data_IF_531806826100
#
_entry.id   IF_531806826100
#
_cell.length_a   1.000
_cell.length_b   1.000
_cell.length_c   1.000
_cell.angle_alpha   90.00
_cell.angle_beta   90.00
_cell.angle_gamma   90.00
#
_symmetry.space_group_name_H-M   'P 1'
#
loop_
_entity.id
_entity.type
_entity.pdbx_description
1 polymer ?
#
# COMPACT_ATOMS: atom_id res chain seq x y z
N UNK A 1 -17.07 -25.59 16.68
CA UNK A 1 -17.15 -24.80 15.73
C UNK A 1 -19.21 -25.06 14.95
N UNK A 2 -20.03 -24.44 15.01
CA UNK A 2 -21.73 -24.59 14.13
C UNK A 2 -21.79 -23.56 13.40
N UNK A 3 -22.11 -24.03 11.89
CA UNK A 3 -22.42 -22.81 10.95
C UNK A 3 -23.86 -23.53 10.68
N UNK A 4 -24.85 -22.47 10.54
CA UNK A 4 -26.26 -22.87 9.79
C UNK A 4 -25.70 -23.11 8.41
N UNK A 5 -26.62 -24.74 8.16
CA UNK A 5 -26.40 -25.05 6.98
C UNK A 5 -27.99 -24.75 6.25
N UNK A 6 -28.50 -24.60 5.09
CA UNK A 6 -29.78 -24.88 4.27
C UNK A 6 -29.88 -24.93 3.10
N UNK A 7 -28.80 -25.57 2.65
CA UNK A 7 -28.70 -25.60 1.03
C UNK A 7 -29.11 -26.82 0.90
N UNK A 8 -30.26 -27.76 -0.34
CA UNK A 8 -30.58 -28.79 -0.81
C UNK A 8 -29.54 -29.54 -1.59
N UNK A 9 -29.19 -30.39 -1.50
CA UNK A 9 -28.15 -31.44 -2.25
C UNK A 9 -28.21 -32.50 -1.45
N UNK A 10 -26.81 -33.72 -2.49
CA UNK A 10 -26.31 -34.51 -1.43
C UNK A 10 -25.22 -34.54 -0.62
N UNK A 11 -24.55 -33.48 -0.65
CA UNK A 11 -23.22 -33.17 0.34
C UNK A 11 -23.05 -33.82 1.45
N UNK A 12 -22.42 -34.52 1.93
CA UNK A 12 -22.14 -35.04 3.27
C UNK A 12 -21.20 -34.19 3.69
N UNK A 13 -20.43 -33.51 3.50
CA UNK A 13 -19.19 -32.76 3.61
C UNK A 13 -19.50 -31.01 3.47
N UNK A 14 -19.56 -30.22 4.08
CA UNK A 14 -18.69 -29.00 3.62
C UNK A 14 -17.66 -28.29 4.66
N UNK A 15 -16.94 -27.00 3.92
CA UNK A 15 -15.73 -26.66 3.82
C UNK A 15 -15.53 -25.91 4.96
N UNK A 16 -14.13 -25.03 5.36
CA UNK A 16 -14.30 -23.56 5.48
C UNK A 16 -13.38 -23.11 4.44
N UNK A 17 -12.98 -22.62 3.98
CA UNK A 17 -11.91 -22.22 3.07
C UNK A 17 -11.37 -21.01 3.88
N UNK A 18 -10.24 -20.57 3.12
CA UNK A 18 -9.43 -19.23 3.60
C UNK A 18 -9.07 -18.55 1.90
N UNK A 19 -8.75 -17.43 2.24
CA UNK A 19 -8.15 -16.65 0.89
C UNK A 19 -6.99 -16.66 0.67
N UNK A 20 -6.95 -17.14 -0.41
CA UNK A 20 -5.06 -17.61 -1.17
C UNK A 20 -5.27 -16.77 -2.34
N UNK A 21 -4.82 -15.70 -2.52
CA UNK A 21 -4.03 -15.04 -4.16
C UNK A 21 -3.51 -16.00 -4.93
N UNK A 22 -2.60 -16.82 -4.26
CA UNK A 22 -1.99 -17.61 -5.53
C UNK A 22 -2.86 -18.74 -6.08
N UNK A 23 -3.63 -19.39 -5.39
CA UNK A 23 -4.41 -20.17 -6.54
C UNK A 23 -5.52 -19.23 -7.48
N UNK A 24 -5.90 -20.33 -8.39
CA UNK A 24 -7.28 -19.60 -9.42
C UNK A 24 -8.25 -19.41 -8.61
N UNK A 25 -8.62 -20.21 -7.80
CA UNK A 25 -10.49 -20.27 -7.14
C UNK A 25 -10.36 -19.11 -5.85
N UNK A 26 -8.92 -18.26 -5.76
CA UNK A 26 -8.62 -17.56 -4.61
C UNK A 26 -9.29 -17.37 -3.27
N UNK A 27 -9.45 -18.92 -2.90
CA UNK A 27 -9.90 -19.61 -1.61
C UNK A 27 -9.45 -20.68 -1.85
N UNK A 28 -8.68 -21.44 -0.93
CA UNK A 28 -8.22 -23.15 -0.12
C UNK A 28 -9.35 -23.46 0.97
N UNK A 29 -9.80 -24.73 0.73
CA UNK A 29 -10.58 -25.45 1.74
C UNK A 29 -9.76 -25.46 3.14
N UNK A 30 -9.26 -24.95 4.00
CA UNK A 30 -8.81 -25.46 5.20
C UNK A 30 -9.16 -26.45 6.59
N UNK A 31 -10.38 -26.53 6.23
CA UNK A 31 -10.89 -27.27 7.39
C UNK A 31 -12.27 -27.94 6.78
N UNK A 32 -12.95 -28.84 7.48
CA UNK A 32 -14.32 -29.47 6.81
C UNK A 32 -15.26 -30.03 8.32
N UNK A 33 -16.59 -30.21 7.94
CA UNK A 33 -17.07 -30.35 8.45
C UNK A 33 -18.98 -31.59 8.22
N UNK A 34 -19.16 -32.27 9.36
CA UNK A 34 -20.00 -32.95 8.59
C UNK A 34 -21.41 -32.40 8.55
N UNK A 35 -22.32 -32.00 7.31
CA UNK A 35 -23.72 -31.56 7.47
C UNK A 35 -24.51 -32.17 8.11
N UNK A 36 -25.33 -31.69 9.13
CA UNK A 36 -26.05 -32.45 9.85
C UNK A 36 -27.92 -31.95 9.21
N UNK A 37 -28.68 -32.07 9.09
CA UNK A 37 -29.74 -32.27 7.82
C UNK A 37 -30.71 -32.13 8.90
N UNK A 38 -30.63 -32.88 9.60
CA UNK A 38 -31.95 -32.68 11.20
C UNK A 38 -31.71 -31.28 11.66
N UNK A 39 -30.70 -31.06 12.26
CA UNK A 39 -30.32 -29.39 12.84
C UNK A 39 -30.08 -28.24 12.32
N UNK A 40 -30.02 -28.69 10.50
CA UNK A 40 -29.83 -27.31 9.58
C UNK A 40 -28.43 -26.67 10.01
N UNK A 41 -27.40 -27.47 10.09
CA UNK A 41 -26.13 -27.07 10.17
C UNK A 41 -24.90 -27.73 10.07
N UNK A 42 -23.86 -27.51 10.16
CA UNK A 42 -22.17 -28.28 9.79
C UNK A 42 -21.34 -27.61 10.89
N UNK A 43 -21.10 -29.09 11.90
CA UNK A 43 -19.95 -28.62 12.57
C UNK A 43 -18.59 -28.96 12.32
N UNK A 44 -17.54 -28.29 12.66
CA UNK A 44 -16.13 -27.78 12.34
C UNK A 44 -15.82 -28.58 13.70
N UNK A 45 -14.88 -29.22 13.52
CA UNK A 45 -13.84 -29.44 15.04
C UNK A 45 -12.80 -29.12 15.20
N UNK A 46 -12.39 -29.18 14.18
CA UNK A 46 -10.61 -28.20 14.20
C UNK A 46 -11.03 -26.68 13.25
N UNK A 47 -11.13 -25.56 14.06
CA UNK A 47 -11.25 -24.50 13.20
C UNK A 47 -9.96 -23.21 13.73
N UNK A 48 -9.22 -22.66 13.41
CA UNK A 48 -8.25 -21.88 14.05
C UNK A 48 -8.79 -20.44 13.94
N UNK A 49 -8.64 -19.75 15.13
CA UNK A 49 -9.17 -18.34 15.67
C UNK A 49 -8.60 -17.51 15.18
N UNK A 50 -8.74 -16.37 14.76
CA UNK A 50 -8.07 -15.18 14.07
C UNK A 50 -8.24 -15.45 12.95
N UNK A 51 -9.06 -15.84 11.96
CA UNK A 51 -8.71 -16.69 10.91
C UNK A 51 -10.19 -15.36 10.32
N UNK A 52 -10.25 -15.52 9.18
CA UNK A 52 -11.50 -15.26 8.07
C UNK A 52 -11.81 -16.23 7.19
N UNK A 53 -12.77 -16.53 7.00
CA UNK A 53 -13.28 -18.23 6.77
C UNK A 53 -15.19 -17.76 5.12
N UNK A 54 -14.36 -18.54 4.57
CA UNK A 54 -15.53 -18.94 3.34
C UNK A 54 -16.37 -20.11 3.94
N UNK A 55 -17.56 -19.94 3.77
CA UNK A 55 -18.15 -21.28 4.35
C UNK A 55 -18.38 -21.98 2.59
N UNK A 56 -17.89 -23.03 2.63
CA UNK A 56 -18.54 -23.53 0.67
C UNK A 56 -18.95 -24.93 1.01
N UNK A 57 -19.66 -24.98 -0.43
CA UNK A 57 -19.54 -26.99 -0.31
C UNK A 57 -19.01 -26.79 -1.92
N UNK A 58 -18.39 -28.39 -2.32
CA UNK A 58 -18.09 -28.47 -3.63
C UNK A 58 -19.37 -29.82 -4.52
N UNK A 59 -19.48 -28.98 -5.59
CA UNK A 59 -20.48 -29.99 -6.68
C UNK A 59 -19.30 -31.63 -6.54
N UNK A 60 -19.87 -32.57 -7.56
CA UNK A 60 -19.72 -33.48 -8.10
C UNK A 60 -18.43 -33.27 -9.13
N UNK A 61 -18.18 -32.14 -9.42
CA UNK A 61 -17.63 -31.51 -10.68
C UNK A 61 -16.52 -30.44 -10.17
N UNK A 62 -16.39 -30.50 -8.79
CA UNK A 62 -15.27 -29.73 -8.12
C UNK A 62 -15.58 -28.38 -8.35
N UNK A 63 -17.17 -27.90 -8.48
CA UNK A 63 -17.62 -26.37 -8.73
C UNK A 63 -17.90 -26.16 -6.58
N UNK A 64 -16.99 -25.24 -6.33
CA UNK A 64 -17.63 -24.26 -5.47
C UNK A 64 -19.12 -23.67 -5.34
N UNK A 65 -19.57 -23.81 -4.34
CA UNK A 65 -20.53 -23.25 -3.60
C UNK A 65 -20.80 -22.30 -2.46
N UNK A 66 -21.52 -21.18 -2.25
CA UNK A 66 -21.55 -20.63 -0.68
C UNK A 66 -22.80 -21.39 -0.18
N UNK A 67 -22.36 -21.65 1.24
CA UNK A 67 -24.02 -22.20 2.15
C UNK A 67 -23.77 -20.89 3.32
N UNK A 68 -23.45 -19.97 3.28
CA UNK A 68 -23.46 -19.12 4.11
C UNK A 68 -22.31 -18.00 3.86
N UNK A 69 -22.61 -16.67 4.33
CA UNK A 69 -21.73 -15.45 4.14
C UNK A 69 -20.39 -15.84 4.56
N UNK A 70 -18.81 -15.29 4.17
CA UNK A 70 -18.35 -14.68 4.71
C UNK A 70 -18.12 -14.47 6.11
N UNK A 71 -16.93 -14.80 6.77
CA UNK A 71 -17.33 -14.03 8.54
C UNK A 71 -15.64 -14.08 9.13
N UNK A 72 -15.12 -13.44 9.50
CA UNK A 72 -14.23 -13.77 10.92
C UNK A 72 -14.41 -13.90 11.86
N UNK A 73 -13.49 -15.45 12.22
CA UNK A 73 -13.16 -16.24 13.80
C UNK A 73 -12.36 -15.25 14.60
N UNK A 74 -12.99 -14.69 15.27
CA UNK A 74 -12.27 -14.05 16.22
C UNK A 74 -10.89 -14.91 17.35
N UNK A 75 -10.24 -14.43 18.32
CA UNK A 75 -9.52 -14.94 18.85
C UNK A 75 -10.07 -16.01 19.96
N UNK A 76 -11.17 -15.34 20.26
CA UNK A 76 -12.20 -15.98 21.53
C UNK A 76 -13.29 -17.33 20.64
N UNK A 77 -12.90 -17.34 19.80
CA UNK A 77 -13.76 -18.58 18.57
C UNK A 77 -15.23 -17.93 18.52
N UNK A 78 -15.59 -16.57 18.70
CA UNK A 78 -16.67 -15.64 17.96
C UNK A 78 -16.89 -15.66 16.75
N UNK A 79 -18.34 -15.98 16.07
CA UNK A 79 -18.03 -15.57 14.44
C UNK A 79 -18.28 -13.87 14.91
N UNK A 80 -18.15 -12.99 13.65
CA UNK A 80 -18.23 -11.83 13.60
C UNK A 80 -18.44 -11.56 12.46
N UNK A 81 -19.46 -11.08 12.04
CA UNK A 81 -20.01 -10.98 10.80
C UNK A 81 -19.98 -9.94 9.95
N UNK A 82 -19.26 -9.68 8.96
CA UNK A 82 -18.94 -8.95 8.06
C UNK A 82 -19.63 -8.26 7.50
N UNK A 83 -20.78 -7.80 8.17
CA UNK A 83 -21.69 -6.79 7.67
C UNK A 83 -20.99 -5.25 7.99
N UNK A 84 -20.58 -4.76 6.89
CA UNK A 84 -20.55 -3.56 6.54
C UNK A 84 -21.71 -2.96 5.57
N UNK A 85 -22.32 -2.07 6.35
CA UNK A 85 -22.59 -1.25 5.22
C UNK A 85 -22.53 -0.53 3.70
N UNK A 86 -22.44 -0.86 2.99
CA UNK A 86 -21.19 -0.63 1.96
C UNK A 86 -22.24 0.82 1.13
N UNK A 87 -21.63 1.31 0.65
CA UNK A 87 -21.74 2.45 -0.47
C UNK A 87 -22.54 1.93 -1.83
N UNK A 88 -23.23 2.10 -2.65
CA UNK A 88 -23.73 1.44 -3.59
C UNK A 88 -23.19 2.21 -4.81
N UNK A 89 -22.39 3.13 -5.21
CA UNK A 89 -21.92 4.42 -5.72
C UNK A 89 -20.41 3.91 -5.96
N UNK A 90 -20.00 4.90 -7.48
CA UNK A 90 -18.55 4.65 -7.24
C UNK A 90 -17.21 4.61 -6.10
N UNK A 91 -16.46 3.90 -6.12
CA UNK A 91 -15.59 4.13 -4.81
C UNK A 91 -13.93 4.33 -5.45
N UNK A 92 -13.37 4.72 -4.86
CA UNK A 92 -11.89 4.84 -5.72
C UNK A 92 -11.37 4.01 -4.31
N UNK A 93 -10.57 3.06 -5.25
CA UNK A 93 -9.73 1.97 -4.65
C UNK A 93 -8.16 2.76 -4.96
N UNK A 94 -7.10 2.72 -4.03
CA UNK A 94 -6.37 3.14 -3.75
C UNK A 94 -4.81 1.69 -3.46
N UNK A 95 -5.15 0.23 -2.93
CA UNK A 95 -4.45 -0.86 -2.63
C UNK A 95 -5.24 -1.79 -2.83
N UNK A 96 -4.19 -2.33 -3.16
CA UNK A 96 -4.54 -4.28 -2.93
C UNK A 96 -4.08 -5.27 -1.99
N UNK A 97 -3.43 -4.36 -1.02
CA UNK A 97 -3.31 -4.97 0.20
C UNK A 97 -3.36 -3.67 1.69
N UNK A 98 -3.57 -4.29 2.76
CA UNK A 98 -3.53 -2.68 4.02
C UNK A 98 -1.93 -2.34 4.40
N UNK A 99 -2.04 -1.19 4.83
CA UNK A 99 -0.49 -0.63 5.33
C UNK A 99 -0.08 -1.96 6.31
N UNK A 100 0.93 -2.10 5.98
CA UNK A 100 1.85 -2.89 7.42
C UNK A 100 2.07 -2.23 8.62
N UNK A 101 1.69 -2.40 9.77
CA UNK A 101 2.25 -1.68 11.05
C UNK A 101 3.26 -1.49 11.17
N UNK A 102 3.90 -2.16 10.92
CA UNK A 102 5.71 -1.53 11.13
C UNK A 102 6.49 -1.11 9.76
N UNK A 103 5.70 -1.13 9.07
CA UNK A 103 6.14 0.35 8.49
C UNK A 103 5.60 1.39 8.60
N UNK A 104 4.34 1.55 9.02
CA UNK A 104 3.76 3.29 10.01
C UNK A 104 4.29 3.25 10.86
N UNK A 105 4.84 2.34 11.72
CA UNK A 105 5.29 2.85 12.30
C UNK A 105 7.02 3.25 12.82
N UNK A 106 7.35 2.81 11.16
CA UNK A 106 8.84 2.91 11.27
C UNK A 106 8.30 4.49 10.08
N UNK A 107 7.27 4.78 9.21
CA UNK A 107 7.15 6.39 8.87
C UNK A 107 6.94 7.11 10.27
N UNK A 108 6.07 6.77 11.29
CA UNK A 108 6.13 7.74 12.08
C UNK A 108 7.19 7.88 13.29
N UNK A 109 7.75 7.25 13.20
CA UNK A 109 9.66 7.39 13.67
C UNK A 109 10.18 8.43 13.24
N UNK A 110 9.73 8.54 11.74
CA UNK A 110 10.75 9.83 11.23
C UNK A 110 10.14 11.06 11.32
N UNK A 111 9.69 10.99 11.91
CA UNK A 111 8.84 13.12 12.40
C UNK A 111 9.78 13.55 13.04
N UNK A 112 10.08 14.72 13.37
CA UNK A 112 11.18 15.44 13.79
C UNK A 112 12.65 15.06 13.30
N UNK A 113 12.98 13.90 11.66
CA UNK A 113 14.03 14.60 10.86
C UNK A 113 14.09 15.86 10.35
N UNK A 114 15.42 16.64 10.63
CA UNK A 114 15.68 17.66 10.05
C UNK A 114 17.09 17.02 8.47
N UNK A 115 16.78 19.02 7.52
CA UNK A 115 17.18 18.50 6.72
C UNK A 115 18.22 19.84 7.45
N UNK A 116 19.57 19.73 6.80
CA UNK A 116 20.46 20.79 6.91
C UNK A 116 20.92 20.90 5.72
N UNK A 117 21.85 21.93 6.05
CA UNK A 117 22.43 22.77 4.28
C UNK A 117 23.50 23.49 4.91
N UNK A 118 24.13 23.46 4.54
CA UNK A 118 26.24 24.22 4.21
C UNK A 118 26.75 24.41 3.78
N UNK A 119 27.54 24.98 3.93
CA UNK A 119 28.75 25.05 2.78
C UNK A 119 29.92 25.08 3.17
N UNK A 120 29.82 24.29 4.54
CA UNK A 120 31.41 23.63 5.21
C UNK A 120 30.61 22.07 5.18
N UNK A 121 31.80 21.30 4.86
CA UNK A 121 31.39 19.93 4.66
C UNK A 121 31.50 19.06 5.89
N UNK A 122 31.77 19.53 7.14
CA UNK A 122 31.46 19.10 8.31
C UNK A 122 30.41 19.26 9.10
N UNK A 123 29.34 20.51 8.15
CA UNK A 123 28.42 21.40 8.74
C UNK A 123 28.23 21.48 10.01
N UNK A 124 29.36 22.31 10.19
CA UNK A 124 29.68 23.34 11.23
C UNK A 124 30.24 24.62 10.79
N UNK A 125 29.52 25.59 11.35
CA UNK A 125 28.36 26.05 11.21
C UNK A 125 27.36 25.31 10.25
N UNK A 126 26.20 24.89 10.13
CA UNK A 126 24.82 24.36 9.37
C UNK A 126 23.17 25.01 9.77
N UNK A 127 22.56 25.08 8.90
CA UNK A 127 21.44 25.33 8.95
C UNK A 127 20.21 24.46 8.66
N UNK A 128 19.24 24.52 9.36
CA UNK A 128 17.67 23.57 9.66
C UNK A 128 17.28 24.24 8.08
N UNK A 129 16.85 23.79 6.97
CA UNK A 129 16.49 24.30 6.05
C UNK A 129 14.95 23.33 6.14
N UNK A 130 14.36 22.34 6.52
CA UNK A 130 13.74 21.74 6.78
C UNK A 130 13.01 20.61 7.42
N UNK A 131 12.13 20.35 8.33
CA UNK A 131 11.62 18.96 9.03
C UNK A 131 10.50 18.32 8.28
N UNK A 132 10.79 17.11 8.79
CA UNK A 132 9.60 16.29 8.33
C UNK A 132 8.96 16.26 9.81
N UNK A 133 8.11 16.94 9.53
CA UNK A 133 6.99 17.11 10.54
C UNK A 133 5.22 16.70 10.59
N UNK A 134 5.18 15.62 10.23
CA UNK A 134 4.16 14.85 10.04
C UNK A 134 4.57 13.35 9.58
N UNK A 135 3.53 12.48 9.72
CA UNK A 135 3.50 11.31 9.17
C UNK A 135 4.36 10.87 7.83
N UNK A 136 4.77 10.44 7.36
CA UNK A 136 4.66 10.48 5.71
C UNK A 136 4.15 9.06 4.99
N UNK A 137 3.33 9.73 4.05
CA UNK A 137 2.64 8.25 3.30
C UNK A 137 2.88 7.34 1.96
N UNK A 138 3.24 6.32 2.09
CA UNK A 138 3.36 5.24 1.55
C UNK A 138 3.67 5.73 -0.22
N UNK A 139 4.29 6.74 -0.53
CA UNK A 139 4.17 7.33 -1.78
C UNK A 139 5.44 8.71 -1.68
N UNK A 140 5.57 9.00 -3.18
CA UNK A 140 6.24 10.25 -3.30
C UNK A 140 5.68 11.51 -2.73
N UNK A 141 6.12 12.18 -1.83
CA UNK A 141 5.54 13.59 -1.26
C UNK A 141 6.72 14.71 -1.18
N UNK A 142 6.55 16.13 -1.20
CA UNK A 142 7.30 16.99 -1.41
C UNK A 142 7.82 17.18 0.44
N UNK A 143 8.34 18.03 0.99
CA UNK A 143 9.04 18.46 2.00
C UNK A 143 9.28 20.07 1.53
N UNK A 144 9.28 20.92 1.39
CA UNK A 144 9.54 22.51 0.90
C UNK A 144 10.57 22.74 1.82
N UNK A 145 11.77 23.43 1.48
CA UNK A 145 12.98 24.07 1.98
C UNK A 145 13.09 25.44 2.30
N UNK A 146 12.93 25.77 3.09
CA UNK A 146 13.20 27.23 3.87
C UNK A 146 14.78 27.63 3.00
N UNK A 147 14.85 28.44 1.94
CA UNK A 147 15.82 28.63 1.25
C UNK A 147 16.68 30.28 1.40
N UNK A 148 15.71 30.82 2.09
CA UNK A 148 16.33 32.27 2.46
C UNK A 148 17.35 33.10 2.61
N UNK A 149 18.38 31.95 3.13
CA UNK A 149 20.21 32.27 3.63
C UNK A 149 20.76 31.98 2.30
N UNK A 150 20.25 31.44 0.96
CA UNK A 150 20.90 31.11 -0.17
C UNK A 150 21.36 29.60 -0.81
N UNK A 151 21.80 29.54 -1.73
CA UNK A 151 22.36 28.43 -1.97
C UNK A 151 23.52 27.57 -1.11
N UNK A 152 22.90 25.99 -1.21
CA UNK A 152 23.75 25.36 -0.23
C UNK A 152 24.59 24.17 -1.18
N UNK A 153 26.56 23.96 -1.17
CA UNK A 153 27.02 23.07 -1.07
C UNK A 153 26.62 21.34 -0.71
N UNK A 154 26.44 21.49 0.55
CA UNK A 154 26.19 20.10 0.94
C UNK A 154 24.81 20.45 1.48
N UNK A 155 23.92 19.07 1.51
CA UNK A 155 22.87 18.51 2.15
C UNK A 155 22.88 17.28 3.00
N UNK A 156 22.06 17.45 4.25
CA UNK A 156 21.96 16.00 4.51
C UNK A 156 20.90 15.75 5.41
N UNK A 157 20.48 14.57 5.28
CA UNK A 157 18.64 14.42 6.09
C UNK A 157 19.34 13.94 7.51
N UNK A 158 19.31 14.33 8.36
CA UNK A 158 19.89 13.87 9.65
C UNK A 158 18.63 13.59 10.54
N UNK A 159 18.48 11.75 11.00
CA UNK A 159 17.29 11.33 11.24
C UNK A 159 17.38 11.34 13.04
N UNK A 160 16.25 11.69 14.06
CA UNK A 160 16.59 11.23 15.27
C UNK A 160 17.22 10.75 16.30
N UNK A 161 17.78 11.12 17.19
CA UNK A 161 19.08 10.45 18.33
C UNK A 161 17.79 9.43 18.50
N UNK A 162 16.90 9.53 18.99
CA UNK A 162 15.50 8.13 19.81
C UNK A 162 15.29 7.29 18.14
N UNK A 163 15.68 7.53 17.07
CA UNK A 163 15.42 6.44 16.37
C UNK A 163 16.47 7.33 15.18
N UNK A 164 17.79 6.49 15.02
CA UNK A 164 18.69 6.80 14.02
C UNK A 164 18.98 6.17 12.74
N UNK A 165 17.50 5.68 12.20
CA UNK A 165 17.54 4.97 10.98
C UNK A 165 16.85 6.02 9.95
N UNK A 166 17.80 5.64 8.97
CA UNK A 166 16.21 6.58 7.66
C UNK A 166 15.84 5.18 6.84
N UNK A 167 14.84 4.93 7.46
CA UNK A 167 13.38 4.05 6.59
C UNK A 167 12.49 5.21 5.50
N UNK A 168 13.83 5.27 4.69
CA UNK A 168 12.87 6.13 3.44
C UNK A 168 13.70 5.48 2.01
N UNK A 169 12.90 5.45 1.40
CA UNK A 169 12.70 3.61 -0.41
C UNK A 169 13.50 5.31 -0.55
N UNK A 170 12.93 6.36 -0.94
CA UNK A 170 13.49 7.37 -2.69
C UNK A 170 13.82 8.64 -1.58
N UNK A 171 14.46 8.89 -2.41
CA UNK A 171 15.14 10.37 -2.26
C UNK A 171 14.98 11.07 -3.38
N UNK A 172 14.89 12.38 -3.58
CA UNK A 172 15.04 13.08 -5.09
C UNK A 172 15.23 14.88 -4.20
N UNK A 173 16.36 15.52 -4.18
CA UNK A 173 17.13 16.70 -3.95
C UNK A 173 16.09 17.70 -5.60
N UNK A 174 15.09 18.39 -4.97
CA UNK A 174 14.47 18.73 -5.91
C UNK A 174 15.08 20.16 -6.41
N UNK A 175 14.68 21.07 -7.62
CA UNK A 175 15.54 22.27 -7.89
C UNK A 175 14.07 22.89 -9.20
N UNK A 176 14.63 24.30 -9.31
CA UNK A 176 13.94 24.62 -10.15
C UNK A 176 14.77 24.72 -11.54
N UNK A 177 14.31 24.12 -12.82
CA UNK A 177 14.74 23.91 -14.39
C UNK A 177 15.33 25.76 -14.65
N UNK A 178 14.67 26.93 -14.46
CA UNK A 178 14.99 28.27 -14.56
C UNK A 178 16.52 28.66 -13.94
N UNK A 179 17.11 27.81 -13.03
CA UNK A 179 18.24 28.41 -12.21
C UNK A 179 19.69 27.76 -13.11
N UNK A 180 19.06 26.74 -14.34
CA UNK A 180 19.81 26.81 -15.47
C UNK A 180 21.44 25.74 -14.56
N UNK A 181 20.88 24.64 -14.03
CA UNK A 181 21.83 23.91 -13.80
C UNK A 181 22.16 22.86 -14.92
N UNK A 182 23.16 22.22 -14.65
CA UNK A 182 23.77 21.54 -16.03
C UNK A 182 23.27 19.83 -15.05
N UNK A 183 23.89 19.77 -13.85
CA UNK A 183 23.89 18.34 -13.02
C UNK A 183 22.20 17.96 -12.38
N UNK A 184 21.25 18.16 -13.28
CA UNK A 184 20.09 17.78 -13.52
C UNK A 184 19.46 16.71 -13.92
N UNK A 185 18.61 15.94 -14.02
CA UNK A 185 17.62 15.13 -14.53
C UNK A 185 16.01 15.46 -14.16
N UNK A 186 15.53 14.28 -15.00
CA UNK A 186 13.88 14.82 -14.63
C UNK A 186 13.49 14.12 -13.57
N UNK A 187 12.69 14.97 -12.86
CA UNK A 187 12.14 14.51 -11.31
C UNK A 187 10.89 13.42 -11.42
N UNK A 188 10.85 12.80 -10.66
CA UNK A 188 9.91 11.71 -10.58
C UNK A 188 9.14 11.91 -10.35
N UNK A 189 7.97 11.72 -10.70
CA UNK A 189 6.20 12.93 -10.70
C UNK A 189 5.50 11.96 -9.27
N UNK A 190 5.00 13.14 -8.60
CA UNK A 190 4.21 13.07 -7.84
C UNK A 190 3.09 11.66 -8.28
N UNK A 191 2.48 11.19 -7.41
CA UNK A 191 1.25 10.31 -7.45
C UNK A 191 -0.04 10.84 -7.42
N UNK A 192 -0.80 10.67 -8.66
CA UNK A 192 -2.19 10.83 -8.49
C UNK A 192 -3.36 10.16 -8.38
N UNK A 193 -3.40 10.71 -6.84
CA UNK A 193 -4.85 9.71 -6.07
C UNK A 193 -6.23 10.35 -6.19
N UNK A 194 -6.45 11.03 -6.94
CA UNK A 194 -7.95 11.86 -7.28
C UNK A 194 -7.95 12.29 -8.12
N UNK A 195 -8.87 12.59 -8.91
CA UNK A 195 -8.86 13.28 -10.41
C UNK A 195 -8.91 14.96 -9.99
N UNK A 196 -8.29 15.66 -8.97
CA UNK A 196 -8.45 16.97 -8.47
C UNK A 196 -6.79 16.74 -8.76
N UNK A 197 -5.74 16.07 -8.41
CA UNK A 197 -4.11 15.99 -8.48
C UNK A 197 -3.68 16.70 -9.97
N UNK A 198 -5.07 16.28 -10.92
CA UNK A 198 -4.82 15.67 -12.90
C UNK A 198 -4.62 18.02 -12.88
N UNK A 199 -4.74 18.62 -12.44
CA UNK A 199 -4.51 19.91 -12.50
C UNK A 199 -3.36 20.35 -12.26
N UNK A 200 -2.40 20.15 -13.21
CA UNK A 200 -1.07 20.38 -13.22
C UNK A 200 -0.67 21.83 -13.94
N UNK A 201 -0.13 22.90 -12.79
CA UNK A 201 0.40 24.20 -13.81
C UNK A 201 1.65 23.44 -14.29
N UNK A 202 2.62 24.16 -14.99
CA UNK A 202 3.60 24.21 -15.59
C UNK A 202 4.78 23.99 -14.66
N UNK A 203 5.45 22.46 -14.83
CA UNK A 203 6.23 21.73 -13.65
C UNK A 203 7.94 22.19 -14.21
N UNK A 204 8.21 22.99 -13.40
CA UNK A 204 9.75 23.58 -13.36
C UNK A 204 10.77 22.90 -13.24
N UNK A 205 9.99 21.59 -11.94
CA UNK A 205 10.55 20.71 -11.20
C UNK A 205 11.76 19.97 -11.67
N UNK A 206 13.04 19.93 -11.34
CA UNK A 206 14.01 18.91 -11.78
C UNK A 206 14.59 18.42 -10.96
N UNK A 207 15.33 17.22 -11.06
CA UNK A 207 16.06 16.58 -9.55
C UNK A 207 17.08 16.91 -9.96
N UNK A 208 18.06 17.25 -9.28
CA UNK A 208 19.33 17.56 -8.84
C UNK A 208 20.62 16.62 -8.05
N UNK A 209 21.44 16.46 -9.23
CA UNK A 209 22.01 15.16 -8.94
C UNK A 209 23.75 15.83 -8.24
N UNK A 210 24.26 15.33 -7.24
CA UNK A 210 25.51 15.30 -6.97
C UNK A 210 26.60 14.58 -7.22
N UNK A 211 25.79 12.88 -7.72
CA UNK A 211 26.67 12.34 -8.70
C UNK A 211 25.81 11.75 -9.48
N UNK A 212 25.87 11.23 -11.18
CA UNK A 212 25.26 10.50 -12.08
C UNK A 212 24.59 9.34 -11.33
N UNK A 213 23.61 9.26 -11.73
CA UNK A 213 22.31 8.00 -11.48
C UNK A 213 22.85 6.64 -11.18
N UNK A 214 23.86 6.74 -11.96
CA UNK A 214 24.11 4.90 -12.92
C UNK A 214 25.27 4.77 -11.51
N UNK A 215 25.99 5.56 -10.54
CA UNK A 215 27.24 5.59 -10.13
C UNK A 215 26.37 5.19 -8.75
N UNK A 216 25.24 5.94 -8.28
CA UNK A 216 24.70 5.96 -6.78
C UNK A 216 23.58 5.37 -7.18
N UNK A 217 22.90 4.33 -8.31
CA UNK A 217 21.75 3.02 -8.28
C UNK A 217 21.99 1.98 -7.16
N UNK A 218 23.46 1.89 -5.97
CA UNK A 218 23.13 0.88 -6.07
C UNK A 218 22.92 1.13 -3.70
N UNK A 219 23.01 2.86 -3.71
CA UNK A 219 22.51 3.09 -2.80
C UNK A 219 20.76 3.22 -2.31
N UNK A 220 20.30 2.46 -1.44
CA UNK A 220 18.96 2.07 -1.31
C UNK A 220 17.62 3.36 -1.76
N UNK A 221 17.96 4.41 -1.37
CA UNK A 221 17.39 5.64 -1.60
C UNK A 221 17.42 5.86 -3.22
N UNK A 222 18.33 5.40 -3.76
CA UNK A 222 18.05 5.57 -5.56
C UNK A 222 18.09 4.55 -6.26
N UNK A 223 17.57 3.34 -6.03
CA UNK A 223 17.84 1.82 -6.52
C UNK A 223 16.29 2.10 -7.31
N UNK A 224 15.47 3.03 -6.80
CA UNK A 224 13.94 2.51 -7.35
C UNK A 224 13.50 1.94 -7.32
N UNK A 225 13.31 1.21 -5.86
CA UNK A 225 12.93 -0.03 -4.95
C UNK A 225 12.06 0.52 -3.66
N UNK A 226 10.78 0.74 -3.81
CA UNK A 226 9.97 0.99 -2.27
C UNK A 226 10.70 0.17 -1.42
N UNK A 227 10.63 -1.07 -1.51
CA UNK A 227 10.79 -2.05 -0.50
C UNK A 227 12.34 -2.18 0.04
N UNK A 228 13.53 -1.08 -0.17
CA UNK A 228 14.77 -1.11 0.55
C UNK A 228 14.84 0.30 1.04
N UNK A 229 15.67 0.28 1.77
CA UNK A 229 16.05 1.72 2.34
C UNK A 229 17.55 2.17 2.93
N UNK A 230 17.79 2.87 3.32
CA UNK A 230 19.42 3.20 3.90
C UNK A 230 18.73 2.74 5.22
N UNK A 231 18.11 1.85 6.20
CA UNK A 231 18.09 2.09 7.43
C UNK A 231 19.14 2.24 8.46
N UNK A 232 20.16 1.64 7.98
CA UNK A 232 21.67 1.16 8.78
C UNK A 232 22.32 2.72 9.04
N UNK A 233 21.94 3.94 8.79
CA UNK A 233 22.70 4.67 8.32
C UNK A 233 21.92 6.14 8.84
N UNK A 234 21.93 7.03 9.71
CA UNK A 234 21.50 7.87 10.68
C UNK A 234 21.16 9.08 10.12
N UNK A 235 22.14 9.24 8.44
CA UNK A 235 22.27 10.51 7.66
C UNK A 235 22.51 9.96 6.41
N UNK A 236 21.38 10.48 5.38
CA UNK A 236 21.79 10.47 3.95
C UNK A 236 22.52 11.98 3.74
N UNK A 237 23.74 11.87 2.87
CA UNK A 237 24.24 13.45 2.68
C UNK A 237 24.18 13.31 0.89
N UNK A 238 23.84 14.67 0.72
CA UNK A 238 24.10 14.95 -0.98
C UNK A 238 25.39 15.78 -0.85
N UNK A 239 26.04 16.10 -2.01
CA UNK A 239 27.66 16.20 -1.80
C UNK A 239 27.94 16.94 -3.42
N UNK A 240 27.10 18.05 -3.06
CA UNK A 240 27.17 19.00 -4.64
C UNK A 240 28.79 19.79 -4.93
N UNK A 241 29.10 19.60 -6.29
CA UNK A 241 30.34 20.43 -6.86
C UNK A 241 30.61 21.72 -6.25
N UNK A 242 29.27 22.48 -6.49
CA UNK A 242 29.17 24.12 -5.96
C UNK A 242 27.52 24.38 -5.23
N UNK A 243 27.78 25.56 -4.48
CA UNK A 243 26.11 25.50 -4.30
C UNK A 243 25.18 25.96 -5.02
N UNK A 244 24.18 25.07 -4.52
CA UNK A 244 22.88 25.21 -5.46
C UNK A 244 21.93 25.36 -5.35
N UNK A 245 20.45 26.09 -5.34
CA UNK A 245 19.58 25.97 -4.36
C UNK A 245 18.91 24.33 -4.39
N UNK A 246 18.57 23.83 -3.81
CA UNK A 246 17.64 22.38 -3.58
C UNK A 246 16.09 23.44 -2.92
N UNK A 247 15.12 23.24 -3.30
CA UNK A 247 13.99 24.10 -2.91
C UNK A 247 13.16 23.03 -2.32
N UNK A 248 13.42 22.03 -2.46
CA UNK A 248 12.21 20.87 -1.71
C UNK A 248 12.99 19.26 -1.68
N UNK A 249 12.40 18.44 -1.01
CA UNK A 249 12.55 17.01 -1.22
C UNK A 249 11.68 16.23 -1.26
N UNK A 250 11.89 15.66 -2.56
CA UNK A 250 10.79 14.86 -2.89
C UNK A 250 11.63 13.26 -1.82
N UNK A 251 10.36 12.82 -1.67
CA UNK A 251 10.80 11.66 -0.53
C UNK A 251 9.31 10.51 -0.65
N UNK A 252 9.84 9.20 -0.02
CA UNK A 252 8.91 8.28 -0.49
C UNK A 252 9.48 7.26 1.05
N UNK A 253 8.88 7.04 2.23
CA UNK A 253 9.24 6.01 3.14
C UNK A 253 9.21 4.69 2.79
N UNK A 254 10.01 3.96 3.39
CA UNK A 254 9.86 2.55 3.26
C UNK A 254 8.63 1.94 2.95
N UNK A 255 8.17 1.16 2.05
CA UNK A 255 6.63 0.96 1.72
C UNK A 255 7.03 -1.11 0.91
N UNK A 256 5.65 -1.43 1.50
CA UNK A 256 5.24 -2.43 0.35
C UNK A 256 4.80 -2.59 -0.60
N UNK A 257 5.01 -1.31 -1.70
CA UNK A 257 4.39 -1.66 -2.69
C UNK A 257 3.13 -2.03 -2.91
N UNK A 258 2.40 -1.50 -2.22
CA UNK A 258 1.36 -2.00 -2.54
C UNK A 258 0.07 -1.63 -2.57
N UNK A 259 0.46 -0.23 -3.20
CA UNK A 259 -0.72 0.54 -3.63
C UNK A 259 -1.03 0.29 -5.24
N UNK A 260 -1.69 1.23 -5.82
CA UNK A 260 -2.42 1.18 -7.03
C UNK A 260 -0.77 1.86 -7.69
N UNK A 261 -0.46 1.67 -9.04
CA UNK A 261 0.67 1.68 -9.51
C UNK A 261 0.07 2.43 -10.96
N UNK A 262 0.41 3.32 -11.41
CA UNK A 262 -0.07 3.83 -12.92
C UNK A 262 0.32 2.82 -13.55
N UNK A 263 0.28 2.49 -14.69
CA UNK A 263 0.38 1.83 -16.15
C UNK A 263 0.69 0.34 -15.87
N UNK A 264 0.41 -0.17 -14.38
CA UNK A 264 -0.31 -1.44 -14.04
C UNK A 264 -1.34 -2.46 -14.74
N UNK A 265 -1.34 -3.65 -14.96
CA UNK A 265 -2.93 -4.05 -15.07
C UNK A 265 -3.67 -4.85 -14.00
N UNK A 266 -4.59 -4.28 -13.68
CA UNK A 266 -5.61 -5.04 -12.57
C UNK A 266 -6.90 -5.64 -13.16
N UNK A 267 -7.07 -6.57 -12.25
CA UNK A 267 -8.65 -7.15 -11.78
C UNK A 267 -9.23 -7.71 -11.34
N UNK A 268 -10.38 -6.80 -11.06
CA UNK A 268 -11.78 -6.46 -9.56
C UNK A 268 -12.03 -7.55 -9.57
N UNK A 269 -12.69 -8.61 -8.46
CA UNK A 269 -13.59 -9.10 -8.13
C UNK A 269 -14.84 -9.40 -7.51
N UNK A 270 -15.69 -9.12 -7.56
CA UNK A 270 -16.35 -9.60 -6.19
C UNK A 270 -16.97 -10.58 -6.10
N UNK A 271 -16.73 -11.25 -4.81
CA UNK A 271 -17.31 -12.46 -4.06
C UNK A 271 -18.85 -12.80 -4.34
N UNK A 272 -19.46 -13.76 -4.97
CA UNK A 272 -20.73 -14.41 -5.23
C UNK A 272 -21.14 -15.59 -5.24
N UNK A 273 -21.78 -16.22 -4.30
CA UNK A 273 -22.41 -17.70 -4.16
C UNK A 273 -21.03 -18.66 -4.37
N UNK A 274 -20.42 -18.63 -3.71
CA UNK A 274 -18.82 -19.51 -3.40
C UNK A 274 -17.90 -19.29 -4.68
N UNK A 275 -17.48 -18.42 -5.63
CA UNK A 275 -16.69 -17.79 -6.51
C UNK A 275 -16.64 -16.37 -6.55
N UNK A 276 -15.06 -16.28 -6.80
CA UNK A 276 -14.68 -14.92 -6.99
C UNK A 276 -15.10 -14.29 -8.81
N UNK A 277 -16.16 -13.55 -9.02
CA UNK A 277 -16.55 -13.17 -10.65
C UNK A 277 -15.66 -11.70 -10.37
N UNK A 278 -15.49 -11.88 -11.66
CA UNK A 278 -14.55 -11.14 -12.36
C UNK A 278 -15.74 -9.47 -12.72
N UNK A 279 -15.58 -8.28 -12.10
CA UNK A 279 -16.30 -7.04 -12.50
C UNK A 279 -15.65 -5.94 -13.44
N UNK A 280 -14.42 -5.57 -13.10
CA UNK A 280 -13.88 -4.88 -14.05
C UNK A 280 -12.27 -5.73 -14.27
N UNK A 281 -11.56 -4.74 -15.42
CA UNK A 281 -10.32 -5.43 -15.67
C UNK A 281 -10.03 -4.00 -16.87
N UNK A 282 -8.94 -3.32 -15.66
CA UNK A 282 -8.37 -2.24 -16.56
C UNK A 282 -6.69 -2.09 -16.66
N UNK A 283 -6.17 -1.27 -17.22
CA UNK A 283 -4.58 -0.48 -17.03
C UNK A 283 -4.83 0.80 -16.32
N UNK A 284 -4.42 0.50 -14.76
CA UNK A 284 -4.82 2.27 -13.91
C UNK A 284 -3.81 2.88 -15.16
N UNK A 285 -4.49 4.42 -15.03
CA UNK A 285 -4.23 5.42 -15.77
C UNK A 285 -3.34 6.00 -14.40
N UNK A 286 -3.77 6.37 -13.34
CA UNK A 286 -2.86 6.53 -12.38
C UNK A 286 -2.98 5.83 -10.84
N UNK A 287 -2.42 5.98 -9.72
CA UNK A 287 -2.62 5.28 -8.73
C UNK A 287 -3.78 5.63 -7.80
N UNK A 288 -5.06 5.15 -8.35
CA UNK A 288 -6.33 4.76 -8.45
C UNK A 288 -7.07 4.47 -9.25
N UNK A 289 -7.79 3.71 -9.13
CA UNK A 289 -9.16 2.88 -9.79
C UNK A 289 -10.74 3.67 -9.36
N UNK A 290 -11.24 3.86 -9.97
CA UNK A 290 -12.64 4.24 -9.73
C UNK A 290 -13.30 3.10 -10.77
N UNK A 291 -14.54 3.05 -9.70
CA UNK A 291 -15.30 1.78 -10.00
C UNK A 291 -16.75 1.52 -9.41
N UNK A 292 -17.74 1.45 -9.68
CA UNK A 292 -19.01 0.96 -9.43
C UNK A 292 -19.58 -0.20 -8.74
N UNK A 293 -19.22 -0.64 -7.83
CA UNK A 293 -19.69 -2.00 -6.78
C UNK A 293 -21.20 -1.92 -6.11
N UNK A 294 -21.59 -2.73 -6.34
CA UNK A 294 -22.62 -3.42 -5.26
C UNK A 294 -22.47 -3.29 -3.82
N UNK A 295 -23.35 -2.52 -3.00
CA UNK A 295 -23.19 -1.93 -1.73
C UNK A 295 -22.89 -3.34 -0.96
N UNK A 296 -21.79 -3.47 -0.39
CA UNK A 296 -21.27 -4.48 0.89
C UNK A 296 -21.08 -5.89 0.18
N UNK A 297 -20.62 -5.75 -0.94
CA UNK A 297 -19.56 -6.40 -1.31
C UNK A 297 -18.30 -6.81 -0.75
N UNK A 298 -17.70 -8.17 -0.67
CA UNK A 298 -16.39 -8.23 -0.61
C UNK A 298 -15.94 -8.67 -2.01
N UNK A 299 -15.23 -7.55 -2.06
CA UNK A 299 -13.92 -7.47 -3.34
C UNK A 299 -12.38 -7.91 -2.93
N UNK A 300 -12.18 -8.62 -4.18
CA UNK A 300 -10.22 -8.42 -4.35
C UNK A 300 -9.78 -7.69 -5.37
N UNK A 301 -9.45 -7.04 -5.02
CA UNK A 301 -8.36 -6.60 -6.50
C UNK A 301 -7.05 -6.88 -6.65
N UNK A 302 -6.52 -7.47 -7.76
CA UNK A 302 -5.76 -9.06 -8.35
C UNK A 302 -5.16 -7.90 -9.26
N UNK A 303 -3.48 -7.73 -8.79
CA UNK A 303 -2.33 -6.98 -10.01
C UNK A 303 -2.09 -8.24 -10.97
N UNK A 304 -2.13 -7.57 -11.94
CA UNK A 304 -1.46 -8.93 -13.09
C UNK A 304 -0.13 -8.81 -13.43
N UNK A 305 0.53 -7.74 -12.95
CA UNK A 305 1.91 -6.87 -13.54
C UNK A 305 2.70 -7.15 -12.74
N UNK A 306 2.58 -6.77 -11.01
CA UNK A 306 3.25 -6.86 -10.10
C UNK A 306 3.20 -7.03 -8.53
N UNK A 307 3.66 -7.96 -7.65
CA UNK A 307 3.64 -7.96 -6.32
C UNK A 307 2.78 -9.44 -6.12
N UNK A 308 3.06 -10.02 -5.41
CA UNK A 308 2.03 -10.80 -4.32
C UNK A 308 1.29 -10.76 -3.67
N UNK A 309 1.33 -10.08 -2.99
CA UNK A 309 0.41 -9.31 -1.38
C UNK A 309 -0.62 -9.03 -2.01
N UNK A 310 -2.13 -9.35 -1.83
CA UNK A 310 -3.25 -9.42 -2.09
C UNK A 310 -4.29 -9.63 -0.84
N UNK A 311 -5.00 -9.02 -0.68
CA UNK A 311 -6.55 -9.26 0.31
C UNK A 311 -7.76 -8.63 -0.08
N UNK A 312 -8.54 -9.05 -0.04
CA UNK A 312 -9.98 -9.27 0.19
C UNK A 312 -10.52 -7.85 1.44
N UNK A 313 -11.36 -6.86 0.61
CA UNK A 313 -11.89 -5.83 1.35
C UNK A 313 -13.39 -5.82 1.31
N UNK A 314 -14.16 -4.92 1.92
CA UNK A 314 -14.93 -4.49 1.79
C UNK A 314 -14.80 -3.01 1.53
N UNK A 315 -15.70 -2.18 1.20
CA UNK A 315 -15.68 -0.80 1.38
C UNK A 315 -16.89 -0.23 2.27
N UNK A 316 -16.72 0.85 2.91
CA UNK A 316 -17.55 1.48 4.04
C UNK A 316 -18.63 2.29 3.36
N UNK A 317 -19.70 2.83 4.54
CA UNK A 317 -20.00 4.24 3.84
C UNK A 317 -19.76 5.23 3.17
N UNK A 318 -18.00 5.42 3.74
CA UNK A 318 -17.60 6.56 3.79
C UNK A 318 -16.78 6.45 2.30
N UNK A 319 -16.74 5.04 2.11
CA UNK A 319 -15.86 5.09 0.58
C UNK A 319 -14.71 4.32 0.41
N UNK A 320 -14.39 3.98 1.57
CA UNK A 320 -13.22 3.68 2.40
C UNK A 320 -12.66 1.86 1.96
N UNK A 321 -11.50 1.84 1.73
CA UNK A 321 -11.45 0.32 1.97
C UNK A 321 -10.91 -0.30 3.02
N UNK A 322 -11.54 -1.59 3.69
CA UNK A 322 -11.51 -1.96 5.20
C UNK A 322 -11.23 -3.35 4.52
N UNK A 323 -10.18 -3.90 4.86
CA UNK A 323 -9.49 -5.23 4.46
C UNK A 323 -9.92 -6.07 5.29
N UNK A 324 -9.91 -7.83 4.95
CA UNK A 324 -10.60 -8.44 6.03
C UNK A 324 -9.79 -8.74 7.45
N UNK A 325 -8.79 -8.36 7.33
CA UNK A 325 -7.93 -8.60 8.53
C UNK A 325 -7.68 -7.15 9.04
N UNK A 326 -7.92 -6.80 10.62
CA UNK A 326 -7.52 -5.88 11.28
C UNK A 326 -6.39 -5.35 11.19
#
# INVERSE_FOLDING_TARGET
MCVPYRETGNNNLAYLAAFNSGVPSGIIPVTWGKINRTKQNVTFSSVIPDRYYFPVYYSPFGKSFSFGEPFYLDKGGKIIKSHIEGKADDVTLLRKFPMKQGLEDKAVKLIGTVIQASNDPGFQPCDTVGIIADTLQPYFQDIKLDMNKGPYQYYQIKTTDEYPHAALSELEFITDIRYGYENVIAASPLPILSSGDTLSEDKTEVRLMDEPLERIKWKSEYDGNPQTSPELYPTIRFMLKKPQFVTKIRMMPLNADNGIIAGNQYELFCWNNGEWKKILSERARYNYITVSVPSGSLLWLRNLTGGKEELPFYVDSDGLQKFIYP
#
